data_IF_280114138620
#
_entry.id   IF_280114138620
#
_cell.length_a   1.000
_cell.length_b   1.000
_cell.length_c   1.000
_cell.angle_alpha   90.00
_cell.angle_beta   90.00
_cell.angle_gamma   90.00
#
_symmetry.space_group_name_H-M   'P 1'
#
loop_
_entity.id
_entity.type
_entity.pdbx_description
1 polymer ?
#
# COMPACT_ATOMS: atom_id res chain seq x y z
N UNK A 1 -50.10 -11.78 2.24
CA UNK A 1 -48.55 -11.34 2.69
C UNK A 1 -48.47 -12.07 4.00
N UNK A 2 -47.30 -12.79 4.65
CA UNK A 2 -46.67 -12.84 5.15
C UNK A 2 -46.36 -11.82 6.60
N UNK A 3 -46.71 -12.10 7.89
CA UNK A 3 -46.95 -11.36 8.56
C UNK A 3 -45.65 -11.58 9.75
N UNK A 4 -44.75 -10.95 9.68
CA UNK A 4 -43.91 -11.52 10.97
C UNK A 4 -43.27 -10.02 11.78
N UNK A 5 -43.30 -10.60 13.39
CA UNK A 5 -42.71 -9.50 14.13
C UNK A 5 -41.61 -9.18 14.23
N UNK A 6 -41.52 -7.86 13.58
CA UNK A 6 -40.24 -6.91 13.36
C UNK A 6 -39.90 -6.46 15.27
N UNK A 7 -38.54 -7.05 15.81
CA UNK A 7 -38.06 -5.92 16.55
C UNK A 7 -37.26 -5.39 16.51
N UNK A 8 -36.98 -4.28 17.16
CA UNK A 8 -35.50 -3.03 16.60
C UNK A 8 -35.44 -2.90 17.99
N UNK A 9 -34.12 -2.90 18.30
CA UNK A 9 -33.46 -2.65 19.65
C UNK A 9 -32.33 -1.06 19.03
N UNK A 10 -32.57 -0.20 19.86
CA UNK A 10 -31.88 0.99 19.12
C UNK A 10 -31.01 1.35 20.31
N UNK A 11 -29.52 1.49 20.01
CA UNK A 11 -28.09 1.55 21.00
C UNK A 11 -27.60 3.14 20.77
N UNK A 12 -28.27 4.13 21.64
CA UNK A 12 -28.43 5.95 21.53
C UNK A 12 -27.41 5.51 22.26
N UNK A 13 -26.15 5.16 22.88
CA UNK A 13 -25.07 5.95 23.16
C UNK A 13 -23.54 4.97 22.22
N UNK A 14 -24.19 4.47 20.96
CA UNK A 14 -23.04 3.92 20.30
C UNK A 14 -22.85 4.79 19.25
N UNK A 15 -21.23 5.27 18.96
CA UNK A 15 -21.30 5.66 17.88
C UNK A 15 -20.55 5.17 16.78
N UNK A 16 -20.94 4.68 15.25
CA UNK A 16 -20.42 4.42 14.09
C UNK A 16 -19.67 5.10 13.34
N UNK A 17 -18.58 4.73 13.22
CA UNK A 17 -17.75 5.42 12.40
C UNK A 17 -17.44 4.34 10.82
N UNK A 18 -17.42 5.16 9.55
CA UNK A 18 -17.25 4.69 8.52
C UNK A 18 -15.76 4.65 8.03
N UNK A 19 -15.38 3.65 7.82
CA UNK A 19 -13.95 3.21 7.36
C UNK A 19 -14.30 2.54 5.85
N UNK A 20 -15.08 3.16 4.31
CA UNK A 20 -15.05 2.64 3.71
C UNK A 20 -14.46 2.91 2.40
N UNK A 21 -13.07 3.74 2.67
CA UNK A 21 -12.34 4.48 1.43
C UNK A 21 -11.16 4.77 2.56
N UNK A 22 -10.16 4.83 1.09
CA UNK A 22 -9.03 4.96 1.92
C UNK A 22 -8.75 6.54 2.54
N UNK A 23 -9.26 7.68 2.04
CA UNK A 23 -9.47 8.32 2.91
C UNK A 23 -10.33 8.64 4.24
N UNK A 24 -11.52 8.06 4.36
CA UNK A 24 -11.63 7.71 5.81
C UNK A 24 -10.67 6.89 6.22
N UNK A 25 -10.13 5.87 6.12
CA UNK A 25 -9.08 5.30 7.01
C UNK A 25 -8.27 6.28 7.48
N UNK A 26 -7.51 7.08 6.49
CA UNK A 26 -6.42 7.90 6.68
C UNK A 26 -6.98 9.15 7.77
N UNK A 27 -8.54 9.29 7.41
CA UNK A 27 -9.07 10.89 8.03
C UNK A 27 -9.44 10.39 9.75
N UNK A 28 -9.82 8.65 9.97
CA UNK A 28 -9.96 8.56 10.96
C UNK A 28 -8.85 8.49 12.14
N UNK A 29 -8.02 7.86 11.42
CA UNK A 29 -6.56 7.33 12.26
C UNK A 29 -5.65 8.17 12.74
N UNK A 30 -6.05 9.64 11.55
CA UNK A 30 -4.82 10.35 11.75
C UNK A 30 -4.96 11.79 12.32
N UNK A 31 -6.39 12.43 11.40
CA UNK A 31 -7.07 14.04 12.15
C UNK A 31 -8.44 13.76 12.75
N UNK A 32 -8.85 12.67 12.73
CA UNK A 32 -9.91 12.99 13.58
C UNK A 32 -9.84 12.70 15.59
N UNK A 33 -9.71 13.50 16.13
CA UNK A 33 -9.08 13.56 17.59
C UNK A 33 -10.61 12.72 18.42
N UNK A 34 -11.70 12.77 18.08
CA UNK A 34 -12.88 11.78 18.63
C UNK A 34 -13.07 10.33 18.56
N UNK A 35 -12.28 10.29 17.07
CA UNK A 35 -12.30 8.68 16.99
C UNK A 35 -10.78 7.89 17.69
N UNK A 36 -9.77 8.86 17.88
CA UNK A 36 -8.44 8.43 18.87
C UNK A 36 -8.83 8.45 20.19
N UNK A 37 -9.41 9.75 20.56
CA UNK A 37 -9.85 9.86 22.02
C UNK A 37 -10.64 8.50 22.34
N UNK A 38 -11.70 8.01 21.60
CA UNK A 38 -12.67 6.72 21.87
C UNK A 38 -12.10 5.88 21.91
N UNK A 39 -11.28 5.09 20.96
CA UNK A 39 -10.39 4.08 21.09
C UNK A 39 -9.52 4.21 21.44
N UNK A 40 -8.92 5.16 22.55
CA UNK A 40 -7.48 5.25 22.90
C UNK A 40 -6.66 4.92 22.09
N UNK A 41 -6.21 5.66 20.67
CA UNK A 41 -5.24 5.36 19.78
C UNK A 41 -3.98 6.38 20.27
N UNK A 42 -3.01 5.51 20.30
CA UNK A 42 -1.57 6.27 20.02
C UNK A 42 -0.88 6.64 18.44
N UNK A 43 -0.59 7.61 18.46
CA UNK A 43 0.18 7.45 17.00
C UNK A 43 1.43 6.20 17.14
N UNK A 44 1.93 6.01 17.95
CA UNK A 44 2.95 4.92 18.12
C UNK A 44 2.44 3.54 19.01
N UNK A 45 2.26 2.22 17.94
CA UNK A 45 1.26 1.36 18.70
C UNK A 45 2.21 0.38 18.47
N UNK A 46 2.65 -0.79 19.21
CA UNK A 46 4.04 -1.57 18.96
C UNK A 46 5.12 -1.45 17.83
N UNK A 47 5.48 -0.19 18.36
CA UNK A 47 6.53 0.01 16.78
C UNK A 47 7.78 0.36 17.27
N UNK A 48 8.42 0.45 16.60
CA UNK A 48 10.12 0.64 17.14
C UNK A 48 10.99 1.56 16.46
N UNK A 49 11.60 2.51 16.92
CA UNK A 49 12.93 3.06 16.10
C UNK A 49 14.18 2.34 16.44
N UNK A 50 14.41 1.74 15.10
CA UNK A 50 15.80 1.12 14.67
C UNK A 50 17.14 1.50 14.25
N UNK A 51 18.08 1.48 14.38
CA UNK A 51 19.11 1.84 13.82
C UNK A 51 19.28 0.84 12.21
N UNK A 52 20.21 0.82 11.32
CA UNK A 52 20.97 0.06 9.98
C UNK A 52 20.97 -1.49 10.76
N UNK A 53 21.72 -1.64 12.04
CA UNK A 53 21.94 -3.14 12.87
C UNK A 53 20.95 -3.45 13.07
N UNK A 54 20.31 -3.42 13.31
CA UNK A 54 18.27 -3.87 13.92
C UNK A 54 18.10 -3.58 15.23
N UNK A 55 18.95 -2.64 16.00
CA UNK A 55 19.27 -2.53 17.34
C UNK A 55 18.04 -1.34 17.55
N UNK A 56 17.20 -1.45 18.52
CA UNK A 56 16.54 -0.17 19.20
C UNK A 56 17.00 0.77 19.19
N UNK A 57 16.84 1.77 18.86
CA UNK A 57 17.70 3.39 19.02
C UNK A 57 16.78 3.63 20.41
N UNK A 58 17.31 4.47 21.42
CA UNK A 58 17.22 5.19 22.66
C UNK A 58 16.25 6.27 22.31
N UNK A 59 15.37 6.18 21.35
CA UNK A 59 15.28 7.89 20.69
C UNK A 59 14.08 8.24 20.80
N UNK A 60 14.34 9.27 21.58
CA UNK A 60 12.41 9.87 21.81
C UNK A 60 11.57 10.22 20.89
N UNK A 61 10.71 9.97 20.63
CA UNK A 61 9.71 9.83 18.79
C UNK A 61 10.27 11.12 18.50
N UNK A 62 10.54 10.75 16.87
CA UNK A 62 11.32 12.08 16.22
C UNK A 62 10.33 12.83 15.62
N UNK A 63 10.63 14.43 15.47
CA UNK A 63 9.61 15.62 15.28
C UNK A 63 9.32 15.20 13.58
N UNK A 64 10.05 14.52 13.02
CA UNK A 64 9.68 14.34 11.78
C UNK A 64 9.01 13.84 11.58
N UNK A 65 8.26 12.49 12.15
CA UNK A 65 7.55 11.68 12.34
C UNK A 65 6.25 11.91 12.69
N UNK A 66 5.43 12.44 11.83
CA UNK A 66 3.99 12.95 12.45
C UNK A 66 2.85 12.03 12.07
N UNK A 67 2.70 11.33 11.05
CA UNK A 67 1.71 10.16 11.00
C UNK A 67 1.25 9.10 12.27
N UNK A 68 0.97 7.85 11.63
CA UNK A 68 0.65 6.85 12.75
C UNK A 68 1.41 5.76 12.50
N UNK A 69 2.04 5.17 13.15
CA UNK A 69 3.06 4.07 12.85
C UNK A 69 2.24 2.71 13.77
N UNK A 70 2.06 1.69 13.14
CA UNK A 70 1.70 0.79 13.74
C UNK A 70 2.16 -0.46 13.88
N UNK A 71 2.48 -0.88 14.75
CA UNK A 71 3.36 -2.53 13.95
C UNK A 71 4.97 -2.64 12.87
N UNK A 72 5.61 -1.58 13.36
CA UNK A 72 5.98 -1.51 12.35
C UNK A 72 7.62 -0.97 12.76
N UNK A 73 8.87 -1.34 12.59
CA UNK A 73 10.26 -0.71 12.32
C UNK A 73 10.76 0.31 11.45
N UNK A 74 11.48 1.27 12.14
CA UNK A 74 11.54 2.40 11.32
C UNK A 74 12.80 3.13 11.45
N UNK A 75 13.61 3.12 10.39
CA UNK A 75 14.90 4.73 11.26
C UNK A 75 14.19 6.06 11.96
N UNK A 76 15.28 6.78 12.30
CA UNK A 76 14.84 7.84 13.79
C UNK A 76 14.96 8.96 12.18
N UNK A 77 15.90 8.66 11.62
CA UNK A 77 15.99 9.83 10.23
C UNK A 77 14.57 9.88 9.23
N UNK A 78 13.29 9.02 9.23
CA UNK A 78 12.70 8.92 8.04
C UNK A 78 11.67 10.31 8.54
N UNK A 79 10.90 11.01 7.49
CA UNK A 79 10.10 12.28 7.56
C UNK A 79 8.69 11.42 7.24
N UNK A 80 7.79 11.52 7.68
CA UNK A 80 6.77 10.74 7.65
C UNK A 80 5.31 12.69 8.03
N UNK A 81 4.73 12.75 6.95
CA UNK A 81 3.69 13.27 6.95
C UNK A 81 2.64 13.29 8.10
N UNK A 82 1.84 13.94 8.55
CA UNK A 82 0.80 13.93 9.12
C UNK A 82 -0.25 13.11 9.14
N UNK A 83 -1.04 12.79 7.87
CA UNK A 83 -1.88 12.62 7.48
C UNK A 83 -0.97 10.54 6.57
N UNK A 84 -0.15 10.31 7.16
CA UNK A 84 0.48 8.74 6.40
C UNK A 84 0.41 7.91 7.91
N UNK A 85 -0.34 6.82 7.37
CA UNK A 85 -0.21 5.52 7.84
C UNK A 85 0.89 4.75 7.68
N UNK A 86 1.67 3.94 8.72
CA UNK A 86 2.52 2.96 8.52
C UNK A 86 2.06 1.83 9.35
N UNK A 87 1.62 0.47 8.92
CA UNK A 87 1.63 -0.41 9.55
C UNK A 87 2.47 -1.71 8.85
N UNK A 88 2.77 -2.67 10.08
CA UNK A 88 3.44 -3.74 9.64
C UNK A 88 4.22 -3.70 8.39
N UNK A 89 5.34 -2.74 9.00
CA UNK A 89 6.42 -2.05 7.87
C UNK A 89 7.99 -2.76 8.30
N UNK A 90 8.74 -3.28 7.83
CA UNK A 90 9.80 -2.82 8.36
C UNK A 90 10.94 -2.29 7.34
N UNK A 91 11.57 -0.79 7.96
CA UNK A 91 12.75 0.26 6.75
C UNK A 91 13.52 0.05 7.61
N UNK A 92 14.83 -0.56 7.22
CA UNK A 92 15.97 0.12 7.47
C UNK A 92 17.27 0.70 6.32
N UNK A 93 16.15 1.69 6.01
CA UNK A 93 16.59 3.18 5.03
C UNK A 93 15.71 4.02 5.76
N UNK A 94 16.30 5.74 5.33
CA UNK A 94 14.80 6.25 5.37
C UNK A 94 14.04 6.66 4.91
N UNK A 95 12.97 7.08 5.29
CA UNK A 95 11.92 7.30 3.82
C UNK A 95 11.12 8.08 4.51
N UNK A 96 10.89 8.89 3.30
CA UNK A 96 10.09 10.39 3.17
C UNK A 96 9.01 9.91 2.37
N UNK A 97 7.87 10.12 3.67
CA UNK A 97 6.37 9.70 2.86
C UNK A 97 5.79 11.30 3.50
N UNK A 98 4.79 11.89 1.99
CA UNK A 98 4.40 13.00 2.28
C UNK A 98 3.16 13.20 3.19
N UNK A 99 1.96 13.43 2.02
CA UNK A 99 0.50 13.22 3.11
C UNK A 99 -0.08 12.30 1.87
N UNK A 100 -1.20 11.92 2.86
CA UNK A 100 -1.87 11.07 2.25
C UNK A 100 -1.64 9.78 1.62
N UNK A 101 -0.74 9.05 2.11
CA UNK A 101 -0.10 7.68 1.66
C UNK A 101 -0.27 6.47 3.05
N UNK A 102 -0.31 5.36 2.95
CA UNK A 102 -0.57 4.32 3.29
C UNK A 102 0.89 3.24 2.98
N UNK A 103 1.50 2.90 4.11
CA UNK A 103 2.30 1.83 3.72
C UNK A 103 1.51 0.55 4.65
N UNK A 104 1.88 -0.54 3.77
CA UNK A 104 1.02 -1.81 4.68
C UNK A 104 2.07 -2.83 4.06
N UNK A 105 2.49 -3.85 5.05
CA UNK A 105 3.31 -4.91 5.10
C UNK A 105 4.36 -5.03 4.15
N UNK A 106 5.02 -3.35 4.08
CA UNK A 106 6.16 -3.02 3.00
C UNK A 106 7.33 -3.05 3.93
N UNK A 107 8.62 -3.87 3.45
CA UNK A 107 9.93 -4.07 3.81
C UNK A 107 11.06 -3.95 2.43
N UNK A 108 12.08 -2.88 3.03
CA UNK A 108 13.25 -2.70 2.67
C UNK A 108 14.45 -2.65 3.33
N UNK A 109 14.83 -4.20 3.59
CA UNK A 109 16.07 -4.07 4.67
C UNK A 109 17.39 -3.68 4.00
N UNK A 110 17.71 -3.61 2.80
CA UNK A 110 19.12 -3.48 1.91
C UNK A 110 18.54 -2.34 1.03
N UNK A 111 18.66 -1.12 0.85
CA UNK A 111 19.06 0.13 -0.16
C UNK A 111 20.60 1.13 0.04
N UNK A 112 20.91 1.28 -0.67
CA UNK A 112 22.35 2.35 -0.59
C UNK A 112 22.00 3.68 -0.74
N UNK A 113 20.02 4.28 -0.47
CA UNK A 113 19.76 5.66 -0.37
C UNK A 113 18.54 5.52 0.19
N UNK A 114 17.73 6.63 0.19
CA UNK A 114 16.95 6.90 1.03
C UNK A 114 15.90 6.64 0.11
N UNK A 115 14.34 6.45 1.11
CA UNK A 115 13.15 5.96 -0.26
C UNK A 115 12.19 7.41 -0.11
N UNK A 116 12.21 8.06 -1.36
CA UNK A 116 11.58 9.31 -1.63
C UNK A 116 9.92 8.35 -2.24
N UNK A 117 8.73 8.15 -1.09
CA UNK A 117 7.41 7.57 -2.00
C UNK A 117 6.98 8.87 -1.90
N UNK A 118 6.02 8.72 -3.10
CA UNK A 118 4.98 9.86 -3.95
C UNK A 118 3.86 9.80 -3.09
N UNK A 119 3.35 11.22 -2.54
CA UNK A 119 2.22 11.51 -1.71
C UNK A 119 0.91 10.88 -2.68
N UNK A 120 -0.57 10.84 -2.05
CA UNK A 120 -1.42 10.10 -2.33
C UNK A 120 -1.59 8.77 -2.42
N UNK A 121 -0.62 8.09 -2.37
CA UNK A 121 -0.40 6.69 -2.67
C UNK A 121 -0.65 5.61 -1.64
N UNK A 122 -1.13 4.47 -1.62
CA UNK A 122 -0.99 3.52 -0.71
C UNK A 122 -0.32 2.40 -1.48
N UNK A 123 0.52 1.93 -0.65
CA UNK A 123 1.59 0.33 -0.88
C UNK A 123 1.55 -0.25 0.24
N UNK A 124 0.99 -2.07 -0.90
CA UNK A 124 1.27 -2.87 0.15
C UNK A 124 1.76 -4.21 -0.57
N UNK A 125 2.31 -4.59 0.34
CA UNK A 125 2.99 -5.94 0.08
C UNK A 125 2.38 -7.40 0.05
N UNK A 126 2.24 -8.07 -0.83
CA UNK A 126 1.55 -9.79 -0.34
C UNK A 126 2.46 -10.77 -0.88
N UNK A 127 2.78 -11.68 -0.21
CA UNK A 127 3.52 -12.94 -0.39
C UNK A 127 2.25 -13.42 -1.60
N UNK A 128 2.94 -13.97 -2.51
CA UNK A 128 1.90 -14.67 -4.05
C UNK A 128 2.56 -16.13 -3.97
N UNK A 129 1.67 -17.50 -4.46
CA UNK A 129 1.75 -18.38 -4.24
C UNK A 129 0.81 -19.16 -5.54
N UNK A 130 1.60 -19.10 -6.79
CA UNK A 130 0.26 -20.02 -7.58
C UNK A 130 1.10 -21.26 -8.15
N UNK A 131 1.02 -22.07 -9.11
CA UNK A 131 1.26 -23.65 -9.22
C UNK A 131 2.92 -23.24 -10.06
N UNK A 132 2.90 -22.25 -10.82
CA UNK A 132 4.21 -21.35 -11.49
C UNK A 132 4.84 -20.46 -10.95
N UNK A 133 4.56 -19.70 -10.08
CA UNK A 133 5.37 -18.79 -9.76
C UNK A 133 4.59 -18.17 -8.10
N UNK A 134 6.06 -18.51 -7.32
CA UNK A 134 5.96 -17.81 -6.13
C UNK A 134 6.80 -16.60 -5.91
N UNK A 135 6.21 -15.81 -4.88
CA UNK A 135 7.25 -14.64 -4.49
C UNK A 135 6.27 -13.81 -3.80
N UNK A 136 6.98 -12.24 -3.54
CA UNK A 136 6.32 -11.36 -3.06
C UNK A 136 5.49 -10.48 -4.27
N UNK A 137 4.98 -9.58 -3.89
CA UNK A 137 4.27 -8.75 -4.95
C UNK A 137 3.88 -7.37 -4.07
N UNK A 138 4.06 -6.28 -4.49
CA UNK A 138 3.74 -5.11 -4.31
C UNK A 138 3.17 -4.36 -4.95
N UNK A 139 1.73 -4.15 -4.58
CA UNK A 139 1.20 -3.34 -5.30
C UNK A 139 1.00 -2.28 -4.85
N UNK A 140 0.86 -1.04 -5.59
CA UNK A 140 0.71 0.37 -5.12
C UNK A 140 -0.56 0.92 -6.00
N UNK A 141 -1.22 2.42 -6.12
CA UNK A 141 -2.47 2.97 -6.10
C UNK A 141 -2.57 4.60 -5.93
N UNK A 142 -2.88 5.21 -6.83
CA UNK A 142 -3.85 6.46 -5.99
C UNK A 142 -4.67 5.85 -4.86
N UNK A 143 -4.38 7.12 -4.50
CA UNK A 143 -5.75 7.13 -2.62
C UNK A 143 -6.97 7.10 -3.86
N UNK A 144 -7.04 8.41 -4.62
CA UNK A 144 -8.23 8.10 -5.64
C UNK A 144 -8.36 7.78 -6.85
N UNK A 145 -7.67 6.65 -7.35
CA UNK A 145 -7.48 6.05 -8.09
C UNK A 145 -9.19 4.76 -8.02
N UNK A 146 -10.01 4.47 -9.42
CA UNK A 146 -11.04 3.99 -9.00
C UNK A 146 -10.39 2.67 -9.57
N UNK A 147 -10.26 1.30 -8.69
CA UNK A 147 -9.69 -0.19 -9.07
C UNK A 147 -11.31 -0.29 -9.63
N UNK A 148 -12.07 -0.39 -9.80
CA UNK A 148 -13.27 -1.12 -10.54
C UNK A 148 -14.16 -0.46 -11.26
N UNK A 149 -13.83 0.57 -12.16
CA UNK A 149 -13.88 1.48 -13.15
C UNK A 149 -13.36 0.61 -14.30
N UNK A 150 -14.88 0.12 -15.14
CA UNK A 150 -14.40 -0.71 -16.31
C UNK A 150 -14.65 0.56 -17.59
N UNK A 151 -14.15 0.51 -18.67
CA UNK A 151 -14.27 0.52 -19.59
C UNK A 151 -13.90 -0.55 -20.76
N UNK A 152 -14.48 0.18 -21.60
CA UNK A 152 -14.08 -1.04 -23.28
C UNK A 152 -12.70 -0.82 -23.72
N UNK A 153 -12.12 0.25 -23.40
CA UNK A 153 -10.60 0.43 -24.05
C UNK A 153 -9.83 0.53 -22.79
N UNK A 154 -8.44 0.01 -23.05
CA UNK A 154 -7.54 -0.29 -22.04
C UNK A 154 -6.78 1.60 -22.13
N UNK A 155 -6.92 2.15 -22.97
CA UNK A 155 -6.66 3.31 -23.19
C UNK A 155 -6.72 4.56 -22.16
N UNK A 156 -8.71 4.40 -21.68
CA UNK A 156 -9.18 4.80 -21.03
C UNK A 156 -9.01 4.72 -19.23
N UNK A 157 -8.63 3.64 -18.72
CA UNK A 157 -7.61 3.10 -17.42
C UNK A 157 -6.99 3.84 -17.05
N UNK A 158 -7.29 4.94 -16.51
CA UNK A 158 -6.57 5.92 -15.19
C UNK A 158 -5.44 5.01 -14.11
N UNK A 159 -4.15 5.58 -13.71
CA UNK A 159 -3.31 4.98 -12.68
C UNK A 159 -2.47 6.28 -11.85
N UNK A 160 -2.96 6.76 -10.68
CA UNK A 160 -2.12 7.98 -10.82
C UNK A 160 -2.74 8.76 -11.75
N UNK A 161 -3.93 9.30 -11.84
CA UNK A 161 -4.76 10.20 -12.60
C UNK A 161 -4.07 10.59 -14.25
N UNK A 162 -3.86 9.16 -14.81
CA UNK A 162 -2.45 9.32 -16.20
C UNK A 162 -2.97 7.96 -16.76
N UNK A 163 -3.74 8.20 -17.99
CA UNK A 163 -4.75 7.44 -18.59
C UNK A 163 -2.97 6.32 -19.15
N UNK A 164 -3.79 4.71 -19.56
CA UNK A 164 -2.31 4.01 -19.95
C UNK A 164 -1.89 3.73 -20.77
N UNK A 165 -2.85 5.00 -22.03
CA UNK A 165 -2.45 5.51 -23.52
C UNK A 165 -1.07 6.31 -23.57
N UNK A 166 -1.46 7.61 -22.38
CA UNK A 166 -0.39 8.23 -21.87
C UNK A 166 1.36 7.33 -21.50
N UNK A 167 0.50 6.46 -20.66
CA UNK A 167 1.84 5.84 -19.80
C UNK A 167 2.22 5.27 -21.06
N UNK A 168 2.13 4.57 -21.84
CA UNK A 168 2.10 3.96 -22.66
C UNK A 168 3.21 4.33 -23.60
N UNK A 169 2.82 5.56 -24.23
CA UNK A 169 3.46 6.51 -25.22
C UNK A 169 4.97 7.10 -24.37
N UNK A 170 4.78 7.28 -22.88
CA UNK A 170 5.89 7.52 -22.35
C UNK A 170 6.80 6.34 -22.20
N UNK A 171 6.11 5.22 -22.66
CA UNK A 171 7.26 3.98 -22.43
C UNK A 171 6.91 3.34 -20.88
N UNK A 172 6.29 4.12 -19.90
CA UNK A 172 6.32 3.80 -18.53
C UNK A 172 5.65 2.11 -18.38
N UNK A 173 4.52 2.11 -19.22
CA UNK A 173 4.07 0.50 -19.35
C UNK A 173 3.84 0.29 -20.62
N UNK A 174 3.45 -1.52 -20.82
CA UNK A 174 3.87 -1.90 -21.52
C UNK A 174 2.62 -1.88 -22.89
N UNK A 175 2.99 -1.81 -24.26
CA UNK A 175 1.76 -2.07 -25.06
C UNK A 175 0.63 -3.48 -25.04
N UNK A 176 1.28 -4.54 -24.34
CA UNK A 176 1.00 -5.75 -24.54
C UNK A 176 0.73 -6.31 -23.15
N UNK A 177 0.20 -7.70 -22.54
CA UNK A 177 0.97 -8.27 -21.73
C UNK A 177 0.05 -7.79 -20.60
N UNK A 178 -0.83 -6.39 -20.48
CA UNK A 178 -1.14 -6.14 -19.07
C UNK A 178 -2.45 -6.58 -18.97
N UNK A 179 -3.43 -6.85 -19.58
CA UNK A 179 -4.40 -7.24 -19.57
C UNK A 179 -4.81 -8.94 -20.63
N UNK A 180 -5.82 -9.92 -19.74
CA UNK A 180 -5.80 -11.26 -20.34
C UNK A 180 -7.26 -10.93 -20.98
N UNK A 181 -7.46 -11.06 -22.60
CA UNK A 181 -8.30 -10.56 -23.11
C UNK A 181 -9.78 -9.95 -22.86
N UNK A 182 -9.81 -9.06 -22.49
CA UNK A 182 -11.46 -8.82 -21.18
C UNK A 182 -11.89 -8.07 -22.39
N UNK A 183 -13.50 -8.74 -22.06
CA UNK A 183 -14.73 -7.41 -22.30
C UNK A 183 -14.59 -6.42 -21.98
N UNK A 184 -14.03 -5.84 -20.72
CA UNK A 184 -14.08 -4.97 -20.38
C UNK A 184 -12.56 -4.59 -19.33
N UNK A 185 -12.19 -3.74 -19.34
CA UNK A 185 -10.66 -2.92 -18.82
C UNK A 185 -10.81 -2.60 -17.53
N UNK A 186 -10.09 -3.00 -16.03
CA UNK A 186 -10.48 -2.35 -15.17
C UNK A 186 -9.25 -2.22 -14.27
N UNK A 187 -8.50 -1.33 -13.73
CA UNK A 187 -7.39 -1.19 -13.06
C UNK A 187 -7.41 -2.38 -12.22
N UNK A 188 -8.45 -3.05 -11.22
CA UNK A 188 -8.64 -4.32 -10.92
C UNK A 188 -7.81 -5.51 -11.40
N UNK A 189 -7.81 -5.32 -12.98
CA UNK A 189 -7.40 -6.74 -13.47
C UNK A 189 -6.09 -6.43 -14.66
N UNK A 190 -5.52 -4.93 -14.61
CA UNK A 190 -4.24 -4.87 -15.02
C UNK A 190 -3.22 -5.51 -14.59
N UNK A 191 -2.59 -5.93 -14.81
CA UNK A 191 -1.43 -6.84 -14.40
C UNK A 191 0.04 -6.23 -14.66
N UNK A 192 0.30 -5.14 -13.25
CA UNK A 192 0.99 -3.88 -13.35
C UNK A 192 2.41 -4.36 -12.56
N UNK A 193 2.57 -5.46 -11.28
CA UNK A 193 2.83 -5.45 -10.08
C UNK A 193 3.59 -6.63 -10.64
N UNK A 194 5.21 -6.71 -10.91
CA UNK A 194 6.21 -7.60 -10.89
C UNK A 194 6.51 -8.80 -9.01
N UNK A 195 6.17 -9.93 -10.18
CA UNK A 195 6.61 -10.86 -9.15
C UNK A 195 8.50 -11.14 -8.65
N UNK A 196 8.34 -10.78 -6.86
CA UNK A 196 9.90 -10.64 -6.45
C UNK A 196 10.38 -12.12 -5.44
N UNK A 197 11.52 -11.97 -5.78
CA UNK A 197 11.92 -13.14 -4.39
C UNK A 197 11.73 -12.65 -3.25
N UNK A 198 11.90 -11.58 -2.81
CA UNK A 198 12.00 -10.76 -1.38
C UNK A 198 11.25 -9.71 -1.75
N UNK A 199 10.75 -8.66 -0.72
CA UNK A 199 9.77 -7.57 -0.30
C UNK A 199 10.34 -6.40 -0.97
N UNK A 200 11.97 -6.34 -0.42
CA UNK A 200 12.59 -5.60 -0.72
C UNK A 200 12.70 -5.30 -2.39
N UNK A 201 13.16 -6.04 -3.18
CA UNK A 201 13.11 -6.05 -4.40
C UNK A 201 11.77 -5.64 -4.94
N UNK A 202 10.58 -6.78 -4.83
CA UNK A 202 9.20 -6.11 -4.85
C UNK A 202 8.57 -4.53 -4.78
N UNK A 203 8.96 -3.48 -3.07
CA UNK A 203 8.87 -2.71 -2.93
C UNK A 203 9.79 -2.03 -3.62
N UNK A 204 11.05 -1.91 -4.23
CA UNK A 204 11.61 -0.99 -5.10
C UNK A 204 11.26 -0.83 -6.48
N UNK A 205 10.54 -2.55 -6.80
CA UNK A 205 10.05 -2.49 -8.04
C UNK A 205 8.89 -1.84 -8.72
N UNK A 206 7.76 -1.71 -7.46
CA UNK A 206 6.74 -1.08 -7.51
C UNK A 206 7.06 0.51 -7.62
N UNK A 207 7.68 0.61 -6.60
CA UNK A 207 7.98 2.34 -6.09
C UNK A 207 8.77 3.31 -7.25
N UNK A 208 10.16 2.27 -8.35
CA UNK A 208 10.05 2.75 -9.65
C UNK A 208 9.08 2.61 -10.57
N UNK A 209 7.75 1.86 -10.57
CA UNK A 209 6.84 2.09 -11.25
C UNK A 209 5.93 3.32 -10.81
N UNK A 210 5.92 3.41 -9.70
CA UNK A 210 5.28 4.25 -9.46
C UNK A 210 6.10 5.81 -9.17
N UNK A 211 7.17 5.87 -8.79
CA UNK A 211 7.34 7.44 -9.67
C UNK A 211 7.59 7.61 -10.77
N UNK A 212 7.81 6.41 -11.36
CA UNK A 212 7.14 7.07 -13.06
C UNK A 212 6.48 7.19 -13.76
N UNK A 213 5.13 6.62 -12.76
CA UNK A 213 3.89 7.49 -13.25
C UNK A 213 3.08 8.44 -12.98
N UNK A 214 3.78 9.08 -11.82
CA UNK A 214 3.77 9.79 -11.29
C UNK A 214 4.55 11.48 -11.89
N UNK A 215 6.14 10.97 -12.08
CA UNK A 215 6.84 12.02 -12.54
C UNK A 215 6.64 12.21 -13.92
N UNK A 216 6.56 10.95 -14.57
CA UNK A 216 5.64 10.93 -16.28
C UNK A 216 7.66 10.65 -16.79
N UNK A 217 8.50 10.12 -16.26
CA UNK A 217 9.91 9.88 -16.65
C UNK A 217 9.79 8.46 -16.98
N UNK A 218 10.15 8.07 -18.29
CA UNK A 218 10.61 7.03 -18.27
C UNK A 218 11.37 5.78 -17.48
N UNK A 219 10.84 4.63 -17.30
CA UNK A 219 11.57 3.71 -16.07
C UNK A 219 11.64 2.16 -17.11
N UNK A 220 12.49 1.71 -16.66
CA UNK A 220 13.15 0.41 -17.42
C UNK A 220 11.90 -0.46 -16.62
N UNK A 221 11.03 -0.70 -17.44
CA UNK A 221 10.45 -2.56 -17.42
C UNK A 221 11.10 -3.33 -17.15
N UNK A 222 10.86 -4.43 -15.69
CA UNK A 222 11.56 -5.76 -16.01
C UNK A 222 10.59 -6.87 -16.88
N UNK A 223 11.09 -7.96 -16.85
CA UNK A 223 11.05 -8.91 -17.45
C UNK A 223 10.07 -10.12 -17.27
N UNK A 224 9.40 -9.97 -15.80
CA UNK A 224 9.22 -10.40 -14.81
C UNK A 224 7.44 -10.94 -15.25
N UNK A 225 7.48 -12.19 -14.40
CA UNK A 225 5.99 -11.79 -14.75
C UNK A 225 4.92 -11.25 -13.46
N UNK A 226 3.83 -10.22 -14.24
CA UNK A 226 3.16 -9.18 -13.66
C UNK A 226 2.00 -9.52 -12.87
N UNK A 227 1.53 -9.46 -11.72
CA UNK A 227 -0.12 -9.97 -11.68
C UNK A 227 -0.56 -8.05 -10.81
N UNK A 228 -2.04 -8.72 -11.42
CA UNK A 228 -3.21 -7.77 -10.73
C UNK A 228 -3.63 -7.67 -9.40
N UNK A 229 -4.00 -6.74 -9.15
CA UNK A 229 -4.98 -6.82 -8.06
C UNK A 229 -5.86 -8.52 -7.85
N UNK A 230 -6.58 -9.01 -8.75
CA UNK A 230 -7.09 -9.85 -9.01
C UNK A 230 -6.59 -11.35 -8.80
N UNK A 231 -5.29 -11.26 -9.43
CA UNK A 231 -3.87 -12.07 -9.38
C UNK A 231 -3.50 -11.93 -7.61
N UNK A 232 -3.32 -11.51 -7.36
CA UNK A 232 -3.03 -11.29 -6.31
C UNK A 232 -4.02 -11.77 -4.69
N UNK A 233 -5.71 -11.20 -4.54
CA UNK A 233 -6.56 -11.82 -3.90
C UNK A 233 -6.42 -13.45 -4.73
N UNK A 234 -6.54 -13.67 -5.76
CA UNK A 234 -6.74 -15.32 -5.64
C UNK A 234 -5.34 -16.62 -5.04
N UNK A 235 -4.37 -15.35 -5.38
CA UNK A 235 -2.96 -16.81 -4.80
C UNK A 235 -2.20 -16.21 -3.56
N UNK A 236 -2.77 -15.38 -3.08
CA UNK A 236 -1.98 -14.57 -1.66
C UNK A 236 -2.00 -15.79 -0.92
N UNK A 237 -1.10 -15.96 -0.24
CA UNK A 237 -0.07 -16.59 0.85
C UNK A 237 -0.55 -16.10 1.99
N UNK A 238 -1.28 -16.16 3.18
CA UNK A 238 -1.94 -15.01 3.89
C UNK A 238 -0.82 -16.26 5.22
N UNK A 239 -0.77 -17.43 5.33
CA UNK A 239 0.75 -17.61 6.58
C UNK A 239 1.92 -17.37 6.08
N UNK A 240 1.88 -17.46 5.01
CA UNK A 240 3.64 -16.39 5.04
C UNK A 240 3.66 -14.79 5.56
N UNK A 241 2.36 -14.20 5.33
CA UNK A 241 2.50 -12.66 5.96
C UNK A 241 2.14 -12.77 6.91
N UNK A 242 1.59 -13.79 7.93
CA UNK A 242 1.27 -13.24 9.21
C UNK A 242 2.80 -13.81 10.11
N UNK A 243 3.40 -14.94 9.16
CA UNK A 243 4.90 -15.76 9.49
C UNK A 243 5.67 -14.24 9.48
N UNK A 244 5.35 -13.61 8.70
CA UNK A 244 6.32 -11.78 8.41
C UNK A 244 5.77 -11.05 9.86
N UNK A 245 4.59 -11.29 9.73
CA UNK A 245 3.91 -9.98 10.70
C UNK A 245 4.70 -10.43 12.22
N UNK A 246 5.00 -11.42 12.66
CA UNK A 246 5.21 -12.21 13.77
C UNK A 246 7.05 -11.65 13.76
N UNK A 247 7.49 -11.81 12.89
CA UNK A 247 8.79 -11.67 12.81
C UNK A 247 8.94 -10.12 12.15
N UNK A 248 8.25 -8.93 12.94
CA UNK A 248 9.42 -7.38 12.09
C UNK A 248 10.06 -7.09 13.33
N UNK A 249 10.09 -7.14 14.49
CA UNK A 249 11.12 -6.96 15.66
C UNK A 249 11.89 -8.05 16.21
N UNK A 250 11.84 -9.26 14.95
CA UNK A 250 12.72 -10.21 15.20
C UNK A 250 13.50 -9.56 14.26
#
# INVERSE_FOLDING_TARGET
MAQFSLQVIVIPKSRFYHIGTMPEYIENFTTNPQFATELCLSKFTSSAFIDKDCVRADVQCPTTVQGIIMHSSILPDSVIGATVIVEHCKFLVPIYVEQNSILSNCEVTSASEELHIPSQSIFFTASVCSPDISGFVTASFGIGDDLKYSAKSAENIHYFGTSFAALQKSEILPTKGLFEEPYEFSLWDAKLFEVKPTMTEAFHSTLNLTQAAVSREKVSTGRNARFSMKDILMWKDVQKMLTYQDAIFI
#
